data_IF_273039760261
#
_entry.id   IF_273039760261
#
_cell.length_a   1.000
_cell.length_b   1.000
_cell.length_c   1.000
_cell.angle_alpha   90.00
_cell.angle_beta   90.00
_cell.angle_gamma   90.00
#
_symmetry.space_group_name_H-M   'P 1'
#
loop_
_entity.id
_entity.type
_entity.pdbx_description
1 polymer ?
#
# COMPACT_ATOMS: atom_id res chain seq x y z
N UNK A 1 -29.20 -8.44 28.53
CA UNK A 1 -30.56 -8.76 27.40
C UNK A 1 -30.22 -8.85 26.20
N UNK A 2 -28.94 -7.34 25.97
CA UNK A 2 -29.08 -6.34 24.83
C UNK A 2 -27.97 -7.31 23.75
N UNK A 3 -27.35 -7.73 25.14
CA UNK A 3 -26.13 -8.99 24.21
C UNK A 3 -26.54 -10.21 23.57
N UNK A 4 -27.46 -10.83 24.21
CA UNK A 4 -28.23 -11.86 23.69
C UNK A 4 -28.50 -11.70 22.36
N UNK A 5 -29.67 -10.86 22.46
CA UNK A 5 -30.52 -9.63 20.96
C UNK A 5 -29.22 -9.95 20.26
N UNK A 6 -27.77 -9.20 20.16
CA UNK A 6 -27.03 -9.40 19.29
C UNK A 6 -26.89 -10.25 18.69
N UNK A 7 -26.19 -11.42 19.77
CA UNK A 7 -26.14 -12.46 19.60
C UNK A 7 -27.05 -13.18 18.42
N UNK A 8 -28.21 -13.10 18.71
CA UNK A 8 -29.00 -13.94 18.11
C UNK A 8 -29.60 -13.20 16.53
N UNK A 9 -29.25 -11.76 16.81
CA UNK A 9 -29.18 -11.00 15.10
C UNK A 9 -27.83 -11.82 14.19
N UNK A 10 -26.84 -11.82 15.00
CA UNK A 10 -25.61 -12.70 14.63
C UNK A 10 -25.84 -13.63 13.66
N UNK A 11 -26.41 -14.64 14.43
CA UNK A 11 -27.01 -16.04 14.26
C UNK A 11 -27.54 -16.10 12.60
N UNK A 12 -28.82 -15.24 13.10
CA UNK A 12 -29.46 -14.93 11.56
C UNK A 12 -29.09 -14.34 10.72
N UNK A 13 -28.06 -13.60 10.68
CA UNK A 13 -26.97 -13.73 9.45
C UNK A 13 -26.32 -14.13 8.84
N UNK A 14 -26.43 -15.64 9.45
CA UNK A 14 -25.38 -16.68 9.31
C UNK A 14 -25.03 -17.11 7.87
N UNK A 15 -26.40 -16.80 7.27
CA UNK A 15 -26.27 -17.41 5.41
C UNK A 15 -25.68 -16.72 4.75
N UNK A 16 -25.32 -14.94 5.13
CA UNK A 16 -24.54 -13.99 3.78
C UNK A 16 -23.33 -14.51 4.36
N UNK A 17 -22.89 -14.58 2.50
CA UNK A 17 -20.92 -15.13 2.38
C UNK A 17 -20.08 -14.38 2.73
N UNK A 18 -20.48 -13.03 3.30
CA UNK A 18 -19.41 -12.17 4.30
C UNK A 18 -19.65 -11.98 5.64
N UNK A 19 -18.61 -12.39 5.82
CA UNK A 19 -19.00 -12.92 7.46
C UNK A 19 -17.49 -13.18 7.97
N UNK A 20 -17.29 -12.34 8.80
CA UNK A 20 -16.13 -12.42 9.97
C UNK A 20 -15.80 -13.51 11.00
N UNK A 21 -15.16 -14.01 11.09
CA UNK A 21 -15.20 -15.55 12.15
C UNK A 21 -14.31 -14.66 13.09
N UNK A 22 -14.92 -14.66 14.91
CA UNK A 22 -14.15 -13.85 15.72
C UNK A 22 -13.62 -15.46 16.06
N UNK A 23 -14.23 -16.17 16.57
CA UNK A 23 -14.60 -17.54 17.61
C UNK A 23 -15.29 -18.66 16.72
N UNK A 24 -14.82 -19.87 17.29
CA UNK A 24 -15.35 -21.12 16.90
C UNK A 24 -17.20 -20.67 16.51
N UNK A 25 -18.13 -19.89 17.64
CA UNK A 25 -18.97 -20.04 17.45
C UNK A 25 -19.64 -18.65 17.42
N UNK A 26 -18.62 -17.41 16.67
CA UNK A 26 -19.08 -15.95 16.81
C UNK A 26 -18.63 -15.51 15.19
N UNK A 27 -19.60 -15.22 14.80
CA UNK A 27 -19.02 -14.32 13.20
C UNK A 27 -19.90 -13.39 13.92
N UNK A 28 -19.54 -12.03 13.16
CA UNK A 28 -19.98 -10.62 12.74
C UNK A 28 -19.67 -10.20 11.40
N UNK A 29 -21.22 -9.95 10.51
CA UNK A 29 -20.62 -9.32 9.10
C UNK A 29 -19.68 -7.97 8.66
N UNK A 30 -19.34 -8.38 7.48
CA UNK A 30 -18.57 -7.72 7.04
C UNK A 30 -18.79 -6.70 6.57
N UNK A 31 -20.16 -6.44 5.95
CA UNK A 31 -20.79 -5.23 5.83
C UNK A 31 -21.99 -4.56 6.39
N UNK A 32 -22.01 -4.96 8.05
CA UNK A 32 -23.17 -4.18 8.52
C UNK A 32 -22.12 -2.82 8.68
N UNK A 33 -22.93 -1.53 8.63
CA UNK A 33 -22.39 -0.44 8.69
C UNK A 33 -22.86 0.26 10.26
N UNK A 34 -23.50 -0.32 11.24
CA UNK A 34 -24.12 -0.09 12.66
C UNK A 34 -22.88 -0.44 13.14
N UNK A 35 -22.14 -1.08 13.28
CA UNK A 35 -20.35 -1.76 14.01
C UNK A 35 -19.23 -1.53 12.96
N UNK A 36 -18.73 -0.44 13.99
CA UNK A 36 -17.21 -0.73 13.68
C UNK A 36 -16.42 -1.97 13.67
N UNK A 37 -15.93 -2.87 12.31
CA UNK A 37 -15.48 -4.04 12.25
C UNK A 37 -13.69 -3.72 12.48
N UNK A 38 -12.94 -2.84 13.33
CA UNK A 38 -12.12 -2.86 14.23
C UNK A 38 -11.79 -3.86 15.49
N UNK A 39 -11.00 -4.88 15.05
CA UNK A 39 -10.80 -5.91 16.12
C UNK A 39 -9.52 -5.82 17.17
N UNK A 40 -9.69 -5.75 18.07
CA UNK A 40 -8.19 -6.07 18.89
C UNK A 40 -8.01 -6.99 19.43
N UNK A 41 -6.84 -8.20 19.38
CA UNK A 41 -6.74 -9.62 19.85
C UNK A 41 -5.80 -9.18 20.60
N UNK A 42 -5.71 -9.65 21.75
CA UNK A 42 -4.75 -9.42 22.92
C UNK A 42 -4.18 -11.04 23.07
N UNK A 43 -3.03 -11.38 22.52
CA UNK A 43 -2.68 -12.68 23.36
C UNK A 43 -1.04 -12.36 23.27
N UNK A 44 -0.53 -13.48 23.71
CA UNK A 44 0.97 -13.52 24.51
C UNK A 44 1.93 -14.32 22.94
N UNK A 45 3.14 -13.92 22.83
CA UNK A 45 3.62 -14.58 21.58
C UNK A 45 3.27 -16.32 21.39
N UNK A 46 3.26 -16.56 20.38
CA UNK A 46 2.71 -17.92 20.31
C UNK A 46 1.29 -18.90 20.56
N UNK A 47 0.55 -17.63 21.32
CA UNK A 47 -0.77 -18.12 21.78
C UNK A 47 -1.75 -18.03 20.69
N UNK A 48 -1.38 -18.58 19.40
CA UNK A 48 -2.12 -18.82 17.88
C UNK A 48 -2.84 -17.88 17.55
N UNK A 49 -2.96 -16.69 17.32
CA UNK A 49 -3.44 -15.38 16.92
C UNK A 49 -3.63 -15.60 15.55
N UNK A 50 -2.61 -15.70 14.64
CA UNK A 50 -2.64 -15.95 13.25
C UNK A 50 -3.29 -17.15 13.03
N UNK A 51 -3.21 -18.22 13.51
CA UNK A 51 -3.62 -19.39 13.31
C UNK A 51 -5.64 -19.48 13.76
N UNK A 52 -5.87 -18.85 14.57
CA UNK A 52 -7.21 -18.82 15.10
C UNK A 52 -8.26 -17.75 14.62
N UNK A 53 -7.75 -16.71 14.10
CA UNK A 53 -8.23 -15.64 13.73
C UNK A 53 -8.27 -15.54 11.96
N UNK A 54 -6.52 -14.84 11.89
CA UNK A 54 -6.31 -14.49 10.52
C UNK A 54 -6.28 -15.26 9.68
N UNK A 55 -5.90 -16.95 10.06
CA UNK A 55 -5.79 -17.97 8.41
C UNK A 55 -7.48 -18.58 8.42
N UNK A 56 -7.95 -18.57 9.43
CA UNK A 56 -9.74 -18.88 9.19
C UNK A 56 -10.50 -17.81 8.32
N UNK A 57 -10.17 -16.85 8.40
CA UNK A 57 -10.76 -15.51 7.92
C UNK A 57 -10.35 -15.37 6.50
N UNK A 58 -9.04 -15.48 6.14
CA UNK A 58 -8.55 -15.74 4.97
C UNK A 58 -8.80 -16.74 4.06
N UNK A 59 -8.67 -18.01 4.25
CA UNK A 59 -9.60 -18.83 3.80
C UNK A 59 -10.61 -19.12 3.08
N UNK A 60 -11.62 -18.06 4.12
CA UNK A 60 -12.97 -17.91 3.19
C UNK A 60 -12.84 -17.18 1.95
N UNK A 61 -12.08 -16.65 1.56
CA UNK A 61 -11.89 -16.40 0.32
C UNK A 61 -12.88 -15.05 0.15
N UNK A 62 -13.43 -14.40 0.84
CA UNK A 62 -14.18 -13.39 0.80
C UNK A 62 -14.37 -12.15 0.99
N UNK A 63 -12.91 -11.71 0.81
CA UNK A 63 -13.35 -10.19 1.08
C UNK A 63 -11.41 -9.72 -0.07
N UNK A 64 -11.10 -8.78 0.21
CA UNK A 64 -9.32 -8.32 -0.38
C UNK A 64 -8.92 -8.31 1.00
N UNK A 65 -7.68 -8.51 1.08
CA UNK A 65 -6.83 -8.74 2.26
C UNK A 65 -5.47 -8.25 1.93
N UNK A 66 -4.81 -7.41 3.42
CA UNK A 66 -3.88 -7.26 3.44
C UNK A 66 -3.32 -7.51 4.66
N UNK A 67 -2.29 -8.44 4.73
CA UNK A 67 -1.44 -8.97 5.94
C UNK A 67 0.06 -8.30 5.97
N UNK A 68 -0.05 -8.50 7.62
CA UNK A 68 1.39 -7.78 8.08
C UNK A 68 1.77 -9.19 8.18
N UNK A 69 2.93 -9.92 7.31
CA UNK A 69 3.22 -11.21 7.52
C UNK A 69 4.75 -11.55 7.64
N UNK A 70 5.73 -10.88 9.08
CA UNK A 70 6.78 -10.53 9.15
C UNK A 70 7.53 -11.79 8.75
N UNK A 71 6.88 -13.12 8.70
CA UNK A 71 7.71 -14.52 9.06
C UNK A 71 6.98 -15.34 7.26
N UNK A 72 6.22 -14.84 7.04
CA UNK A 72 6.05 -15.41 5.60
C UNK A 72 5.01 -16.92 6.17
N UNK A 73 4.25 -16.26 6.93
CA UNK A 73 3.15 -17.94 7.52
C UNK A 73 2.02 -18.03 7.01
N UNK A 74 1.73 -16.68 6.80
CA UNK A 74 0.31 -16.56 6.05
C UNK A 74 0.55 -17.16 4.97
N UNK A 75 1.18 -16.26 4.21
CA UNK A 75 1.43 -16.76 2.39
C UNK A 75 1.95 -18.44 2.37
N UNK A 76 2.27 -18.96 3.49
CA UNK A 76 3.13 -20.48 2.89
C UNK A 76 1.77 -21.19 3.39
N UNK A 77 0.96 -21.11 4.33
CA UNK A 77 -0.08 -21.56 4.89
C UNK A 77 -1.43 -21.11 3.91
N UNK A 78 -1.44 -20.18 3.37
CA UNK A 78 -3.19 -20.15 2.29
C UNK A 78 -2.82 -19.42 1.11
N UNK A 79 -1.49 -19.32 0.66
CA UNK A 79 -1.39 -18.99 -0.79
C UNK A 79 -1.70 -19.46 -1.95
N UNK A 80 -1.51 -20.76 -1.75
CA UNK A 80 -2.26 -21.61 -2.67
C UNK A 80 -3.20 -21.68 -2.80
N UNK A 81 -3.78 -22.22 -1.78
CA UNK A 81 -5.45 -21.57 -1.42
C UNK A 81 -6.29 -20.52 -2.05
N UNK A 82 -5.99 -19.80 -2.04
CA UNK A 82 -5.91 -17.96 -2.29
C UNK A 82 -6.08 -17.95 -3.99
N UNK A 83 -4.79 -18.56 -4.00
CA UNK A 83 -4.70 -19.16 -5.96
C UNK A 83 -5.86 -19.44 -6.43
N UNK A 84 -5.89 -20.98 -6.17
CA UNK A 84 -6.99 -21.57 -6.31
C UNK A 84 -8.22 -20.95 -6.39
N UNK A 85 -9.01 -19.96 -5.69
CA UNK A 85 -10.00 -19.11 -5.42
C UNK A 85 -9.61 -18.26 -6.47
N UNK A 86 -8.98 -17.86 -7.19
CA UNK A 86 -8.35 -16.88 -8.31
C UNK A 86 -8.06 -15.51 -7.68
N UNK A 87 -7.67 -15.53 -6.42
CA UNK A 87 -7.24 -14.18 -5.89
C UNK A 87 -5.45 -13.65 -6.15
N UNK A 88 -5.32 -12.83 -6.90
CA UNK A 88 -4.20 -12.01 -7.38
C UNK A 88 -3.11 -11.47 -6.10
N UNK A 89 -2.21 -12.58 -5.45
CA UNK A 89 -1.96 -12.11 -4.31
C UNK A 89 -0.12 -11.00 -5.04
N UNK A 90 -0.31 -10.79 -4.39
CA UNK A 90 0.69 -8.83 -4.20
C UNK A 90 1.64 -9.65 -2.85
N UNK A 91 2.89 -9.86 -2.70
CA UNK A 91 3.93 -9.95 -1.72
C UNK A 91 4.81 -8.75 -2.23
N UNK A 92 4.85 -7.51 -1.14
CA UNK A 92 6.30 -6.70 -0.43
C UNK A 92 7.48 -7.45 0.41
N UNK A 93 8.17 -7.92 -0.37
CA UNK A 93 9.15 -9.25 0.85
C UNK A 93 10.42 -7.83 0.85
N UNK A 94 10.64 -7.31 2.08
CA UNK A 94 11.79 -6.08 2.88
C UNK A 94 13.05 -7.15 3.03
N UNK A 95 13.07 -8.34 3.45
CA UNK A 95 14.22 -9.22 3.60
C UNK A 95 14.73 -9.59 2.46
N UNK A 96 14.15 -10.02 1.31
CA UNK A 96 14.46 -10.61 0.14
C UNK A 96 14.04 -10.26 -0.87
N UNK A 97 14.36 -8.62 -1.55
CA UNK A 97 13.98 -7.50 -2.87
C UNK A 97 13.47 -8.39 -3.96
N UNK A 98 14.63 -9.96 -4.05
CA UNK A 98 14.41 -10.42 -5.07
C UNK A 98 12.86 -11.37 -5.71
N UNK A 99 12.36 -11.41 -4.42
CA UNK A 99 11.04 -12.45 -4.39
C UNK A 99 10.17 -11.22 -4.04
N UNK A 100 10.29 -9.80 -3.66
CA UNK A 100 9.13 -8.91 -3.93
C UNK A 100 8.84 -8.71 -5.68
N UNK A 101 7.23 -8.37 -5.26
CA UNK A 101 6.85 -7.83 -6.24
C UNK A 101 7.15 -6.27 -6.51
N UNK A 102 6.96 -5.99 -7.70
CA UNK A 102 7.51 -4.35 -8.25
C UNK A 102 6.17 -3.81 -7.82
N UNK A 103 6.23 -2.45 -7.22
CA UNK A 103 5.03 -1.37 -7.01
C UNK A 103 5.77 0.30 -8.01
N UNK A 104 4.85 -0.17 -9.03
CA UNK A 104 5.26 1.61 -9.49
C UNK A 104 3.81 2.59 -9.42
N UNK A 105 4.64 3.70 -8.02
CA UNK A 105 3.61 4.54 -8.02
C UNK A 105 2.74 5.19 -9.41
N UNK A 106 3.65 5.13 -10.55
CA UNK A 106 2.76 6.23 -11.44
C UNK A 106 1.71 5.49 -12.30
N UNK A 107 1.30 3.79 -11.95
CA UNK A 107 0.65 3.69 -12.65
C UNK A 107 -1.29 3.52 -11.80
N UNK A 108 -0.60 4.52 -10.91
CA UNK A 108 -2.32 4.68 -9.85
C UNK A 108 -2.54 6.37 -9.94
N UNK A 109 -1.53 6.95 -10.91
CA UNK A 109 -1.87 8.88 -11.30
C UNK A 109 -2.69 8.63 -12.64
N UNK A 110 -3.35 9.67 -12.34
CA UNK A 110 -4.38 9.74 -13.51
C UNK A 110 -4.30 11.45 -14.29
N UNK A 111 -4.04 11.93 -14.92
CA UNK A 111 -4.41 13.14 -15.65
C UNK A 111 -5.25 13.87 -15.30
N UNK A 112 -6.65 13.19 -14.89
CA UNK A 112 -7.57 14.11 -14.75
C UNK A 112 -7.55 14.39 -12.59
N UNK A 113 -6.50 13.86 -12.29
CA UNK A 113 -6.18 14.49 -10.35
C UNK A 113 -5.27 14.29 -9.92
N UNK A 114 -4.46 16.12 -10.53
CA UNK A 114 -3.54 16.09 -10.40
C UNK A 114 -2.99 16.80 -8.97
N UNK A 115 -4.21 16.37 -7.87
CA UNK A 115 -3.34 16.12 -6.46
C UNK A 115 -3.34 14.92 -6.38
N UNK A 116 -3.09 13.74 -6.62
CA UNK A 116 -2.43 12.57 -6.81
C UNK A 116 -0.91 12.71 -6.45
N UNK A 117 -0.73 13.09 -7.70
CA UNK A 117 0.83 13.72 -8.19
C UNK A 117 1.50 14.50 -6.93
N UNK A 118 0.32 15.40 -6.29
CA UNK A 118 1.12 15.97 -4.96
C UNK A 118 1.24 15.00 -3.88
N UNK A 119 0.29 14.44 -3.77
CA UNK A 119 0.27 13.92 -2.53
C UNK A 119 1.48 12.38 -2.70
N UNK A 120 1.89 11.95 -4.12
CA UNK A 120 2.92 11.00 -4.09
C UNK A 120 4.14 12.15 -3.86
N UNK A 121 4.39 12.85 -4.21
CA UNK A 121 5.49 13.76 -4.03
C UNK A 121 5.98 14.02 -2.72
N UNK A 122 4.47 14.51 -2.12
CA UNK A 122 4.94 14.91 -0.27
C UNK A 122 4.71 13.33 0.41
N UNK A 123 4.33 12.00 0.12
CA UNK A 123 4.86 10.86 0.48
C UNK A 123 6.18 10.78 0.56
N UNK A 124 7.03 10.87 -0.43
CA UNK A 124 8.21 10.59 -1.06
C UNK A 124 8.58 11.43 0.02
N UNK A 125 8.60 12.97 0.18
CA UNK A 125 9.66 13.78 0.76
C UNK A 125 9.67 13.85 2.74
N UNK A 126 8.31 13.59 2.76
CA UNK A 126 7.83 13.14 4.50
C UNK A 126 8.65 11.37 4.59
N UNK A 127 8.76 10.46 3.72
CA UNK A 127 9.51 9.79 4.55
C UNK A 127 11.13 9.50 4.03
N UNK A 128 11.45 10.41 2.81
CA UNK A 128 12.86 10.38 2.45
C UNK A 128 13.66 11.90 3.17
N UNK A 129 13.24 12.47 4.11
CA UNK A 129 13.71 13.63 4.79
C UNK A 129 14.52 13.18 6.17
N UNK A 130 14.08 12.02 6.62
CA UNK A 130 14.75 11.11 8.26
C UNK A 130 14.86 12.17 9.53
N UNK A 131 15.85 12.21 10.35
CA UNK A 131 15.76 13.12 11.40
C UNK A 131 16.47 14.53 10.96
N UNK A 132 16.89 14.51 9.81
CA UNK A 132 17.63 15.96 9.40
C UNK A 132 16.42 16.90 8.47
N UNK A 133 15.85 17.35 9.24
CA UNK A 133 14.89 18.74 8.76
C UNK A 133 16.00 19.49 8.21
N UNK A 134 16.01 19.68 7.17
CA UNK A 134 16.69 21.06 6.70
C UNK A 134 15.87 22.34 7.47
N UNK A 135 16.75 22.86 7.89
CA UNK A 135 16.20 23.99 8.93
C UNK A 135 16.02 25.74 7.93
N UNK A 136 15.92 25.21 6.38
CA UNK A 136 15.52 26.65 5.54
C UNK A 136 14.38 25.94 4.53
N UNK A 137 13.27 26.33 4.85
CA UNK A 137 12.25 26.39 4.06
C UNK A 137 12.88 26.32 2.37
N UNK A 138 13.48 27.33 2.06
CA UNK A 138 13.79 27.80 0.66
C UNK A 138 14.15 26.16 0.14
N UNK A 139 15.17 25.68 0.17
CA UNK A 139 15.48 24.01 -0.16
C UNK A 139 14.20 23.17 -0.32
N UNK A 140 13.82 22.95 0.45
CA UNK A 140 11.83 22.43 1.12
C UNK A 140 11.20 22.60 -0.35
N UNK A 141 11.28 23.79 -0.78
CA UNK A 141 10.23 24.24 -1.40
C UNK A 141 10.74 24.16 -3.29
N UNK A 142 12.54 24.21 -3.19
CA UNK A 142 12.79 24.12 -4.55
C UNK A 142 13.09 22.52 -5.08
N UNK A 143 12.98 21.74 -3.97
CA UNK A 143 12.79 20.40 -4.32
C UNK A 143 11.53 19.69 -4.21
N UNK A 144 10.67 20.29 -3.81
CA UNK A 144 9.14 20.00 -3.78
C UNK A 144 8.67 20.62 -5.40
N UNK A 145 9.24 21.26 -5.67
CA UNK A 145 8.57 22.30 -7.44
C UNK A 145 9.49 21.21 -8.29
N UNK A 146 10.94 21.25 -8.44
CA UNK A 146 11.93 20.73 -9.06
C UNK A 146 11.32 18.97 -9.06
N UNK A 147 10.60 17.87 -8.11
CA UNK A 147 9.88 16.96 -8.08
C UNK A 147 8.51 17.22 -8.90
N UNK A 148 7.82 18.42 -8.74
CA UNK A 148 6.43 18.42 -9.77
C UNK A 148 6.78 18.66 -11.11
N UNK A 149 7.52 19.73 -11.20
CA UNK A 149 8.12 19.54 -12.76
C UNK A 149 8.70 18.17 -13.20
N UNK A 150 9.06 17.29 -13.00
CA UNK A 150 9.60 16.37 -13.38
C UNK A 150 8.36 14.97 -13.23
N UNK A 151 7.35 15.33 -12.26
CA UNK A 151 6.31 13.82 -12.19
C UNK A 151 5.43 14.27 -13.07
N UNK A 152 5.14 15.98 -13.32
CA UNK A 152 4.29 16.52 -14.14
C UNK A 152 5.16 15.92 -15.89
N UNK A 153 6.06 16.43 -16.08
CA UNK A 153 6.14 16.22 -17.41
C UNK A 153 5.92 14.47 -17.59
N UNK A 154 6.64 13.98 -16.66
CA UNK A 154 6.17 12.52 -17.32
C UNK A 154 4.59 11.94 -17.09
N UNK A 155 4.42 12.31 -17.03
CA UNK A 155 2.39 12.40 -16.40
C UNK A 155 2.01 12.74 -17.71
N UNK A 156 2.37 13.84 -18.60
CA UNK A 156 1.70 14.50 -19.84
C UNK A 156 2.27 13.77 -20.54
N UNK A 157 3.83 13.53 -20.74
CA UNK A 157 4.71 13.90 -21.91
C UNK A 157 5.09 12.33 -22.42
N UNK A 158 5.26 11.58 -21.22
CA UNK A 158 5.61 10.21 -21.11
C UNK A 158 4.17 8.75 -21.25
N UNK A 159 4.98 7.81 -22.20
CA UNK A 159 3.63 6.74 -22.13
C UNK A 159 3.73 6.16 -20.75
N UNK A 160 2.63 5.62 -20.40
CA UNK A 160 2.12 4.48 -19.36
C UNK A 160 3.06 3.90 -18.55
N UNK A 161 3.72 3.04 -19.62
CA UNK A 161 4.30 2.11 -19.63
C UNK A 161 6.21 2.60 -19.53
N UNK A 162 6.87 3.67 -19.49
CA UNK A 162 7.90 4.78 -19.36
C UNK A 162 7.87 5.15 -18.22
N UNK A 163 6.71 5.78 -17.24
CA UNK A 163 6.65 6.32 -16.10
C UNK A 163 7.30 5.44 -15.12
N UNK A 164 8.09 5.82 -14.10
CA UNK A 164 8.78 5.21 -13.27
C UNK A 164 9.46 5.72 -12.07
N UNK A 165 10.04 5.70 -11.00
CA UNK A 165 10.85 6.04 -10.44
C UNK A 165 12.07 6.08 -11.01
N UNK A 166 12.88 5.42 -11.37
CA UNK A 166 13.93 5.03 -11.98
C UNK A 166 13.91 6.09 -12.96
N UNK A 167 12.85 6.21 -13.91
CA UNK A 167 12.98 7.29 -15.39
C UNK A 167 12.88 8.82 -14.92
N UNK A 168 12.13 9.02 -13.21
CA UNK A 168 12.75 10.31 -12.84
C UNK A 168 13.75 10.57 -12.72
N UNK A 169 14.60 9.27 -11.92
CA UNK A 169 16.09 10.01 -11.74
C UNK A 169 16.69 10.17 -12.81
N UNK A 170 16.47 9.48 -13.99
CA UNK A 170 17.21 9.52 -15.46
C UNK A 170 17.19 11.02 -15.98
N UNK A 171 15.82 11.62 -16.37
CA UNK A 171 15.23 13.05 -16.25
C UNK A 171 16.09 13.80 -15.53
N UNK A 172 15.86 13.57 -14.17
CA UNK A 172 16.84 14.62 -13.83
C UNK A 172 18.57 14.60 -13.73
N UNK A 173 19.18 13.87 -14.05
CA UNK A 173 20.55 13.56 -14.35
C UNK A 173 20.80 14.03 -15.83
N UNK A 174 20.18 14.13 -16.29
CA UNK A 174 20.11 14.71 -17.67
C UNK A 174 19.85 16.33 -17.73
N UNK A 175 18.86 16.74 -16.62
CA UNK A 175 18.72 18.32 -16.52
C UNK A 175 20.40 18.73 -15.52
N UNK A 176 21.26 17.72 -15.36
CA UNK A 176 22.47 18.44 -14.58
C UNK A 176 23.09 19.53 -15.13
N UNK A 177 23.09 20.93 -14.01
CA UNK A 177 23.92 21.39 -14.85
C UNK A 177 25.60 21.40 -14.18
N UNK A 178 26.28 21.86 -15.28
CA UNK A 178 27.87 21.99 -14.81
C UNK A 178 28.62 23.39 -14.59
N UNK A 179 28.74 23.99 -13.21
CA UNK A 179 28.98 25.51 -13.22
C UNK A 179 30.73 25.78 -13.68
N UNK A 180 30.73 24.52 -14.06
CA UNK A 180 32.57 25.05 -14.54
C UNK A 180 32.33 25.20 -16.23
N UNK A 181 31.23 25.21 -16.73
CA UNK A 181 30.93 25.44 -18.44
C UNK A 181 29.59 26.39 -18.72
N UNK A 182 30.03 27.68 -18.60
CA UNK A 182 29.03 28.40 -18.89
C UNK A 182 28.11 28.40 -20.20
N UNK A 183 28.61 27.33 -21.06
CA UNK A 183 27.89 27.39 -22.67
C UNK A 183 27.66 25.61 -22.55
N UNK A 184 27.60 24.86 -21.26
CA UNK A 184 27.01 23.90 -21.50
C UNK A 184 25.70 23.63 -21.63
N UNK A 185 25.07 22.98 -22.45
CA UNK A 185 23.61 22.80 -22.74
C UNK A 185 23.39 21.61 -22.64
N UNK A 186 22.31 21.18 -21.39
CA UNK A 186 21.76 19.47 -20.91
C UNK A 186 21.10 19.52 -22.14
N UNK A 187 21.08 17.68 -21.97
CA UNK A 187 20.36 17.17 -22.88
C UNK A 187 18.65 17.18 -22.94
N UNK A 188 18.38 18.14 -21.28
CA UNK A 188 16.98 19.02 -21.29
C UNK A 188 16.33 19.66 -22.15
N UNK A 189 17.56 21.23 -22.45
CA UNK A 189 17.24 22.22 -23.02
C UNK A 189 16.96 21.87 -24.59
#
# INVERSE_FOLDING_TARGET
KEYVNEIERIKKERNSSSQMILSKNVQISLYNGEINNNILVMAGSGRGKTYSLALPNAAQANASYVFSDPKGDVLRRIGTHLTEQLYKIKVLNLIDMAQSNSYNPFHYLNKEHEEDVMTLIDSIMKNTDGDKKSNDPFWEKGEQLLLQCVFFYMLYELREDERSLPKALEILRLAEVREDNEGYISDFD
#
